data_IF_713635477685
#
_entry.id   IF_713635477685
#
_cell.length_a   1.000
_cell.length_b   1.000
_cell.length_c   1.000
_cell.angle_alpha   90.00
_cell.angle_beta   90.00
_cell.angle_gamma   90.00
#
_symmetry.space_group_name_H-M   'P 1'
#
loop_
_entity.id
_entity.type
_entity.pdbx_description
1 polymer ?
#
# COMPACT_ATOMS: atom_id res chain seq x y z
N UNK A 1 -21.86 21.70 -4.45
CA UNK A 1 -22.16 20.53 -3.33
C UNK A 1 -20.93 20.77 -2.25
N UNK A 2 -19.89 20.34 -2.98
CA UNK A 2 -19.16 19.92 -1.92
C UNK A 2 -18.26 20.98 -0.78
N UNK A 3 -18.25 22.51 -1.97
CA UNK A 3 -18.60 23.66 -0.97
C UNK A 3 -19.58 24.03 0.12
N UNK A 4 -20.50 23.49 -0.45
CA UNK A 4 -21.44 23.71 0.81
C UNK A 4 -21.43 22.42 1.95
N UNK A 5 -20.98 21.57 1.91
CA UNK A 5 -20.95 20.50 2.82
C UNK A 5 -19.46 21.06 3.79
N UNK A 6 -18.36 21.41 2.90
CA UNK A 6 -17.02 22.16 3.60
C UNK A 6 -17.65 23.13 4.69
N UNK A 7 -18.67 23.90 4.16
CA UNK A 7 -18.86 25.03 4.92
C UNK A 7 -19.92 25.17 6.34
N UNK A 8 -20.86 23.86 5.97
CA UNK A 8 -21.09 23.05 7.10
C UNK A 8 -20.36 22.27 7.88
N UNK A 9 -19.41 21.52 7.80
CA UNK A 9 -18.49 21.15 8.53
C UNK A 9 -17.38 22.22 9.19
N UNK A 10 -17.67 23.32 8.70
CA UNK A 10 -16.51 24.57 9.86
C UNK A 10 -17.65 24.99 10.82
N UNK A 11 -19.00 25.37 10.54
CA UNK A 11 -19.86 25.05 11.66
C UNK A 11 -19.18 23.96 13.15
N UNK A 12 -18.71 24.70 14.03
CA UNK A 12 -18.03 24.47 15.01
C UNK A 12 -18.97 23.48 16.09
N UNK A 13 -20.17 23.80 15.72
CA UNK A 13 -21.27 23.24 16.55
C UNK A 13 -22.01 21.52 16.28
N UNK A 14 -21.53 21.52 14.72
CA UNK A 14 -21.39 19.83 14.18
C UNK A 14 -20.50 19.40 13.86
N UNK A 15 -19.41 19.99 13.97
CA UNK A 15 -18.29 19.40 13.90
C UNK A 15 -17.86 18.71 15.36
N UNK A 16 -18.20 19.72 16.62
CA UNK A 16 -18.19 19.11 18.03
C UNK A 16 -18.49 17.80 17.87
N UNK A 17 -19.97 17.47 17.24
CA UNK A 17 -20.98 16.26 17.23
C UNK A 17 -20.28 15.18 16.57
N UNK A 18 -19.20 15.66 16.01
CA UNK A 18 -19.35 14.16 14.60
C UNK A 18 -18.46 12.79 15.87
N UNK A 19 -19.10 11.98 15.36
CA UNK A 19 -18.58 10.78 16.09
C UNK A 19 -17.46 10.22 15.59
N UNK A 20 -16.68 9.37 16.14
CA UNK A 20 -15.23 9.11 15.38
C UNK A 20 -15.47 8.16 14.05
N UNK A 21 -16.74 7.21 13.84
CA UNK A 21 -17.53 6.48 12.16
C UNK A 21 -17.60 8.07 11.45
N UNK A 22 -18.59 8.95 11.99
CA UNK A 22 -18.54 10.37 11.43
C UNK A 22 -17.50 10.97 10.48
N UNK A 23 -16.09 11.27 11.26
CA UNK A 23 -15.25 11.53 11.36
C UNK A 23 -14.00 11.16 10.11
N UNK A 24 -14.42 9.51 10.38
CA UNK A 24 -14.16 8.63 9.62
C UNK A 24 -14.57 8.83 8.22
N UNK A 25 -15.54 8.52 7.95
CA UNK A 25 -16.46 9.05 6.20
C UNK A 25 -16.53 10.27 5.67
N UNK A 26 -16.15 11.46 6.55
CA UNK A 26 -16.12 12.47 6.22
C UNK A 26 -14.78 12.88 5.63
N UNK A 27 -13.70 12.56 6.07
CA UNK A 27 -12.58 12.33 5.62
C UNK A 27 -11.95 11.57 4.82
N UNK A 28 -12.31 9.87 4.68
CA UNK A 28 -12.64 8.97 3.34
C UNK A 28 -13.14 9.68 2.19
N UNK A 29 -14.31 10.33 2.04
CA UNK A 29 -14.94 11.56 1.44
C UNK A 29 -14.28 12.52 0.82
N UNK A 30 -13.48 13.02 1.41
CA UNK A 30 -12.86 14.47 1.06
C UNK A 30 -11.63 13.93 0.17
N UNK A 31 -10.52 12.55 0.82
CA UNK A 31 -10.04 11.44 0.22
C UNK A 31 -10.11 11.59 -1.49
N UNK A 32 -11.48 10.74 -1.60
CA UNK A 32 -12.02 10.62 -2.49
C UNK A 32 -12.02 11.63 -3.60
N UNK A 33 -12.47 12.84 -2.94
CA UNK A 33 -12.63 14.03 -4.21
C UNK A 33 -11.62 14.64 -4.38
N UNK A 34 -10.17 14.00 -3.59
CA UNK A 34 -9.01 15.01 -3.86
C UNK A 34 -9.08 16.45 -3.02
N UNK A 35 -9.78 16.85 -2.40
CA UNK A 35 -10.28 17.62 -1.97
C UNK A 35 -9.10 18.33 -0.63
N UNK A 36 -8.37 19.01 -0.95
CA UNK A 36 -6.96 19.60 0.05
C UNK A 36 -7.27 20.98 0.48
N UNK A 37 -7.86 20.94 1.58
CA UNK A 37 -8.14 21.98 2.22
C UNK A 37 -7.52 22.18 3.58
N UNK A 38 -6.56 22.22 3.87
CA UNK A 38 -4.81 22.32 4.95
C UNK A 38 -5.62 22.67 6.12
N UNK A 39 -6.63 24.14 6.45
CA UNK A 39 -7.48 24.10 7.22
C UNK A 39 -8.42 23.22 8.04
N UNK A 40 -9.01 23.05 7.29
CA UNK A 40 -9.87 22.03 7.18
C UNK A 40 -9.83 20.76 8.21
N UNK A 41 -8.67 19.62 7.27
CA UNK A 41 -7.75 18.77 7.45
C UNK A 41 -7.20 18.80 8.67
N UNK A 42 -6.79 19.81 8.96
CA UNK A 42 -5.64 20.11 10.11
C UNK A 42 -6.66 20.67 11.75
N UNK A 43 -7.73 21.07 11.74
CA UNK A 43 -9.24 21.12 12.27
C UNK A 43 -9.41 19.82 12.19
N UNK A 44 -9.85 18.70 11.29
CA UNK A 44 -10.17 17.66 11.03
C UNK A 44 -8.97 16.76 12.45
N UNK A 45 -7.85 16.44 11.95
CA UNK A 45 -6.89 15.78 12.85
C UNK A 45 -6.86 16.13 13.77
N UNK A 46 -7.60 17.49 14.27
CA UNK A 46 -6.99 17.87 16.29
C UNK A 46 -8.05 17.06 16.28
N UNK A 47 -9.51 17.31 16.04
CA UNK A 47 -10.76 16.62 16.53
C UNK A 47 -10.49 14.78 16.53
N UNK A 48 -10.08 14.60 15.61
CA UNK A 48 -9.73 12.64 15.55
C UNK A 48 -8.72 12.42 16.32
N UNK A 49 -7.87 13.71 17.02
CA UNK A 49 -6.63 13.24 17.90
C UNK A 49 -6.96 13.15 19.08
N UNK A 50 -8.52 13.80 19.52
CA UNK A 50 -8.59 13.89 20.94
C UNK A 50 -9.02 12.73 21.18
N UNK A 51 -8.64 12.69 22.63
CA UNK A 51 -9.03 10.96 23.78
C UNK A 51 -10.34 10.31 23.59
N UNK A 52 -10.72 11.07 23.80
CA UNK A 52 -12.23 10.91 23.41
C UNK A 52 -12.79 10.29 22.61
N UNK A 53 -12.65 11.00 21.31
CA UNK A 53 -12.56 10.22 19.98
C UNK A 53 -11.89 9.13 19.65
N UNK A 54 -10.70 9.08 19.87
CA UNK A 54 -9.37 8.03 19.57
C UNK A 54 -10.24 7.21 20.37
N UNK A 55 -10.40 6.69 21.38
CA UNK A 55 -10.97 5.63 22.28
C UNK A 55 -12.81 4.97 21.56
N UNK A 56 -12.96 6.02 21.30
CA UNK A 56 -14.66 5.49 20.30
C UNK A 56 -13.89 4.78 18.96
N UNK A 57 -12.95 4.80 18.34
CA UNK A 57 -12.75 4.51 17.09
C UNK A 57 -12.62 2.90 16.95
N UNK A 58 -13.33 2.57 15.80
CA UNK A 58 -13.15 1.02 15.24
C UNK A 58 -11.76 0.62 14.22
N UNK A 59 -11.54 -0.16 14.00
CA UNK A 59 -10.73 -0.82 13.20
C UNK A 59 -10.72 -0.24 12.03
N UNK A 60 -11.70 -0.28 11.44
CA UNK A 60 -12.20 0.77 10.40
C UNK A 60 -11.97 2.10 9.98
N UNK A 61 -12.20 2.76 11.32
CA UNK A 61 -12.51 4.34 11.01
C UNK A 61 -10.83 4.45 11.25
N UNK A 62 -9.70 4.13 12.36
CA UNK A 62 -8.36 3.85 12.57
C UNK A 62 -8.29 4.49 11.13
N UNK A 63 -8.36 2.77 10.05
CA UNK A 63 -7.75 3.05 9.07
C UNK A 63 -8.17 3.46 7.59
N UNK A 64 -9.40 3.96 7.93
CA UNK A 64 -9.72 4.95 7.06
C UNK A 64 -9.20 6.22 7.59
N UNK A 65 -9.21 6.70 8.60
CA UNK A 65 -8.51 8.03 8.54
C UNK A 65 -7.30 8.31 8.19
N UNK A 66 -6.36 7.20 8.54
CA UNK A 66 -4.90 6.96 7.95
C UNK A 66 -4.93 7.17 6.73
N UNK A 67 -5.59 6.01 6.08
CA UNK A 67 -6.23 6.45 4.40
C UNK A 67 -6.22 7.53 3.57
N UNK A 68 -7.38 8.39 4.48
CA UNK A 68 -7.39 9.58 3.83
C UNK A 68 -6.43 10.41 3.77
N UNK A 69 -5.93 10.43 5.01
CA UNK A 69 -4.35 11.40 4.97
C UNK A 69 -2.97 11.55 4.03
N UNK A 70 -3.05 10.11 4.14
CA UNK A 70 -2.15 9.15 3.00
C UNK A 70 -2.38 9.66 1.61
N UNK A 71 -3.86 9.43 1.65
CA UNK A 71 -4.53 9.72 -0.18
C UNK A 71 -4.24 11.16 -0.60
N UNK A 72 -4.43 12.24 0.73
CA UNK A 72 -4.42 13.68 0.56
C UNK A 72 -2.73 14.09 0.43
N UNK A 73 -2.14 13.16 0.71
CA UNK A 73 -0.83 13.63 1.20
C UNK A 73 -0.53 14.74 2.12
N UNK A 74 -0.87 14.50 2.76
CA UNK A 74 -0.99 15.38 4.69
C UNK A 74 -0.56 14.60 5.48
N UNK A 75 0.69 15.18 6.57
CA UNK A 75 1.00 14.49 7.15
C UNK A 75 0.48 15.54 8.39
N UNK A 76 -0.26 14.58 9.36
CA UNK A 76 -0.06 15.75 10.44
C UNK A 76 0.54 14.33 11.94
N UNK A 77 1.63 14.94 12.43
CA UNK A 77 2.09 13.91 13.53
C UNK A 77 1.29 13.33 14.26
N UNK A 78 0.39 14.30 14.91
CA UNK A 78 0.11 13.87 16.30
C UNK A 78 -1.22 12.99 16.04
N UNK A 79 -2.11 13.33 14.98
CA UNK A 79 -2.97 12.16 14.65
C UNK A 79 -2.47 10.84 14.30
N UNK A 80 -1.46 11.23 12.98
CA UNK A 80 -0.29 9.38 13.34
C UNK A 80 -0.10 8.78 14.43
N UNK A 81 0.38 9.34 15.78
CA UNK A 81 1.00 9.09 16.67
C UNK A 81 -0.42 8.55 17.18
N UNK A 82 -1.54 9.21 17.32
CA UNK A 82 -2.94 8.95 17.95
C UNK A 82 -3.43 7.30 17.64
N UNK A 83 -3.14 7.52 16.66
CA UNK A 83 -3.74 6.26 15.61
C UNK A 83 -3.18 5.08 15.84
N UNK A 84 -1.62 5.29 15.93
CA UNK A 84 -0.87 3.89 16.41
C UNK A 84 -1.30 3.74 17.85
N UNK A 85 -1.00 4.85 18.67
CA UNK A 85 -1.31 4.12 20.31
C UNK A 85 -2.45 3.61 20.46
N UNK A 86 -3.77 4.20 19.49
CA UNK A 86 -4.89 3.25 19.80
C UNK A 86 -4.81 1.82 18.96
N UNK A 87 -4.20 1.73 17.80
CA UNK A 87 -4.12 0.43 17.25
C UNK A 87 -3.25 -0.53 18.40
N UNK A 88 -2.26 -0.09 19.10
CA UNK A 88 -1.77 -0.88 19.64
C UNK A 88 -1.80 -1.26 21.21
N UNK A 89 -3.35 -0.89 21.63
CA UNK A 89 -4.37 -1.30 22.67
C UNK A 89 -4.28 -2.56 22.76
N UNK A 90 -4.22 -3.01 24.48
CA UNK A 90 -4.51 -4.12 24.52
C UNK A 90 -5.78 -4.73 23.74
N UNK A 91 -5.97 -5.81 23.26
CA UNK A 91 -7.63 -6.53 22.80
C UNK A 91 -7.51 -5.49 21.53
N UNK A 92 -7.43 -4.31 21.17
CA UNK A 92 -7.75 -3.31 19.80
C UNK A 92 -7.44 -4.26 18.81
N UNK A 93 -5.89 -4.50 18.64
CA UNK A 93 -5.69 -5.07 16.95
C UNK A 93 -6.39 -6.40 16.87
N UNK A 94 -6.35 -7.12 17.86
CA UNK A 94 -7.52 -7.96 17.34
C UNK A 94 -8.32 -7.85 16.77
N UNK A 95 -9.35 -7.03 16.80
CA UNK A 95 -10.37 -6.46 16.06
C UNK A 95 -10.12 -5.84 14.17
N UNK A 96 -8.87 -5.96 13.97
CA UNK A 96 -8.14 -5.96 12.44
C UNK A 96 -8.69 -6.55 11.42
N UNK A 97 -8.91 -6.72 10.46
CA UNK A 97 -9.26 -7.40 9.21
C UNK A 97 -8.09 -7.05 8.89
N UNK A 98 -7.64 -8.25 7.55
CA UNK A 98 -6.61 -8.01 6.59
C UNK A 98 -6.81 -6.61 5.79
N UNK A 99 -7.70 -6.02 5.42
CA UNK A 99 -7.98 -4.61 4.47
C UNK A 99 -7.28 -3.64 5.54
N UNK A 100 -7.75 -3.66 6.78
CA UNK A 100 -7.32 -2.57 7.79
C UNK A 100 -6.02 -2.69 8.29
N UNK A 101 -5.26 -3.84 8.16
CA UNK A 101 -4.23 -4.19 8.63
C UNK A 101 -2.83 -2.95 7.23
N UNK A 102 -3.29 -4.10 6.02
CA UNK A 102 -2.95 -3.13 4.76
C UNK A 102 -3.20 -1.76 4.71
N UNK A 103 -4.38 -1.06 5.23
CA UNK A 103 -4.28 0.31 4.98
C UNK A 103 -3.83 0.35 5.39
N UNK A 104 -3.70 0.92 6.80
CA UNK A 104 -2.86 1.50 8.14
C UNK A 104 -1.81 1.61 7.66
N UNK A 105 -0.77 -0.20 7.26
CA UNK A 105 0.38 -0.17 6.69
C UNK A 105 0.82 0.91 5.80
N UNK A 106 0.18 0.54 4.68
CA UNK A 106 0.47 1.57 3.71
C UNK A 106 0.47 3.10 3.56
N UNK A 107 -0.75 3.16 4.31
CA UNK A 107 -1.28 4.51 5.19
C UNK A 107 0.26 5.52 5.82
N UNK A 108 0.90 4.24 7.11
CA UNK A 108 2.08 4.99 7.48
C UNK A 108 2.86 5.19 6.31
N UNK A 109 3.73 3.87 5.79
CA UNK A 109 4.36 4.21 4.59
C UNK A 109 4.41 5.36 3.60
N UNK A 110 3.36 5.95 2.62
CA UNK A 110 2.88 6.73 1.61
C UNK A 110 3.33 7.77 2.87
N UNK A 111 3.10 8.47 4.37
CA UNK A 111 3.19 9.18 4.61
C UNK A 111 5.01 9.52 5.16
N UNK A 112 5.51 8.20 4.86
CA UNK A 112 7.24 8.21 5.33
C UNK A 112 7.34 8.50 6.82
N UNK A 113 6.45 7.24 7.36
CA UNK A 113 6.22 7.51 9.19
C UNK A 113 6.74 6.24 9.78
N UNK A 114 8.05 5.86 9.86
CA UNK A 114 8.13 4.81 10.18
C UNK A 114 8.27 4.22 11.20
N UNK A 115 6.77 4.21 12.12
CA UNK A 115 6.50 3.44 13.43
C UNK A 115 6.34 1.92 13.41
N UNK A 116 7.70 1.80 13.81
CA UNK A 116 8.40 0.31 14.22
C UNK A 116 7.37 -0.14 15.24
N UNK A 117 7.12 0.41 16.13
CA UNK A 117 6.18 -0.70 16.91
C UNK A 117 4.89 -0.91 16.33
N UNK A 118 4.23 0.48 15.44
CA UNK A 118 2.79 -0.06 15.00
C UNK A 118 2.93 -1.22 14.17
N UNK A 119 4.19 -1.34 13.53
CA UNK A 119 4.62 -1.78 12.29
C UNK A 119 4.94 -3.40 13.03
N UNK A 120 5.68 -3.53 13.76
CA UNK A 120 5.60 -4.79 14.34
C UNK A 120 4.41 -5.60 14.95
N UNK A 121 3.67 -4.44 15.46
CA UNK A 121 2.34 -4.73 15.68
C UNK A 121 1.34 -5.27 14.59
N UNK A 122 1.24 -4.53 13.54
CA UNK A 122 0.70 -5.20 12.39
C UNK A 122 1.17 -6.58 11.62
N UNK A 123 2.52 -6.66 11.95
CA UNK A 123 3.29 -8.14 11.73
C UNK A 123 3.13 -8.81 12.06
N UNK A 124 2.94 -9.02 13.81
CA UNK A 124 2.43 -10.24 14.72
C UNK A 124 0.71 -10.42 14.69
N UNK A 125 0.12 -9.48 13.95
CA UNK A 125 -1.44 -9.38 13.69
C UNK A 125 -1.13 -10.38 12.70
N UNK A 126 -0.52 -10.13 11.43
CA UNK A 126 -1.02 -10.59 10.01
C UNK A 126 -0.42 -12.26 10.47
N UNK A 127 0.82 -12.68 11.33
CA UNK A 127 1.19 -13.85 11.82
C UNK A 127 0.31 -14.74 12.06
N UNK A 128 -0.78 -14.32 12.92
CA UNK A 128 -1.88 -14.98 13.45
C UNK A 128 -2.24 -16.33 13.02
N UNK A 129 -2.54 -17.63 13.18
CA UNK A 129 -2.58 -18.40 12.68
C UNK A 129 -4.10 -18.22 11.92
N UNK A 130 -3.94 -18.29 10.89
CA UNK A 130 -5.16 -18.39 9.59
C UNK A 130 -5.48 -17.32 9.47
N UNK A 131 -4.94 -15.91 9.63
CA UNK A 131 -5.05 -14.79 9.43
C UNK A 131 -5.30 -14.11 7.87
N UNK A 132 -3.20 -14.98 7.42
CA UNK A 132 -3.16 -14.55 6.07
C UNK A 132 -3.67 -15.41 5.14
N UNK A 133 -4.31 -16.22 5.22
CA UNK A 133 -5.78 -16.53 4.71
C UNK A 133 -6.87 -16.23 3.70
N UNK A 134 -7.14 -15.38 4.97
CA UNK A 134 -8.40 -14.30 4.34
C UNK A 134 -7.58 -12.85 3.54
N UNK A 135 -6.33 -13.39 3.56
CA UNK A 135 -5.59 -11.91 2.88
C UNK A 135 -6.29 -11.79 1.01
N UNK A 136 -6.63 -10.67 0.66
CA UNK A 136 -6.93 -10.24 -0.79
C UNK A 136 -5.21 -9.98 -1.62
N UNK A 137 -5.85 -10.34 -2.92
CA UNK A 137 -4.38 -10.26 -3.24
C UNK A 137 -3.74 -8.28 -3.39
N UNK A 138 -5.03 -7.59 -3.24
CA UNK A 138 -4.28 -6.23 -2.89
C UNK A 138 -3.79 -6.09 -1.53
N UNK A 139 -4.04 -6.33 -0.51
CA UNK A 139 -3.84 -6.59 1.08
C UNK A 139 -2.42 -6.61 1.32
N UNK A 140 -2.16 -7.90 0.38
CA UNK A 140 -1.01 -8.82 0.11
C UNK A 140 -0.10 -7.82 0.10
N UNK A 141 -0.31 -7.35 -1.49
CA UNK A 141 0.96 -6.46 -1.77
C UNK A 141 0.69 -4.84 -1.62
N UNK A 142 -0.55 -4.59 -0.96
CA UNK A 142 -0.02 -3.10 0.21
C UNK A 142 0.43 -3.51 1.16
N UNK A 143 0.90 -4.52 1.79
CA UNK A 143 1.44 -5.16 3.17
C UNK A 143 3.02 -4.90 2.76
N UNK A 144 3.05 -5.86 1.94
CA UNK A 144 4.62 -6.15 1.45
C UNK A 144 5.46 -4.95 0.65
N UNK A 145 5.08 -3.84 -0.10
CA UNK A 145 5.54 -2.43 0.05
C UNK A 145 5.32 -1.75 0.48
N UNK A 146 4.22 -1.74 2.08
CA UNK A 146 4.83 -0.75 2.90
C UNK A 146 5.69 -1.12 4.03
N UNK A 147 6.31 -2.28 3.99
CA UNK A 147 7.29 -2.83 4.91
C UNK A 147 8.75 -2.43 4.02
N UNK A 148 8.34 -2.61 2.81
CA UNK A 148 9.46 -2.07 1.77
C UNK A 148 10.02 -0.57 1.32
N UNK A 149 8.83 0.17 1.64
CA UNK A 149 8.72 1.19 1.27
C UNK A 149 9.27 2.04 2.36
N UNK A 150 9.00 1.69 3.93
CA UNK A 150 9.87 1.83 4.64
C UNK A 150 11.35 1.64 4.93
N UNK A 151 11.69 0.90 4.67
CA UNK A 151 13.21 0.00 4.70
C UNK A 151 13.03 -1.15 6.06
N UNK A 152 11.71 -1.56 6.18
CA UNK A 152 11.15 -2.53 7.80
C UNK A 152 11.64 -3.87 7.02
N UNK A 153 12.69 -4.56 7.16
CA UNK A 153 12.57 -5.96 7.05
C UNK A 153 12.19 -6.64 8.28
N UNK A 154 11.39 -7.22 7.73
CA UNK A 154 10.21 -8.71 8.92
C UNK A 154 9.96 -9.84 8.40
N UNK A 155 11.36 -10.75 8.47
CA UNK A 155 11.49 -11.58 7.73
C UNK A 155 10.23 -12.98 7.76
N UNK A 156 9.71 -12.58 8.74
CA UNK A 156 8.58 -14.42 9.15
C UNK A 156 7.51 -13.24 8.80
N UNK A 157 6.79 -12.22 8.31
CA UNK A 157 5.75 -11.21 7.66
C UNK A 157 6.41 -11.75 6.01
N UNK A 158 7.32 -11.12 5.31
CA UNK A 158 7.67 -11.08 4.21
C UNK A 158 7.53 -12.64 3.35
N UNK A 159 8.19 -13.86 4.51
CA UNK A 159 8.30 -15.49 4.35
C UNK A 159 6.51 -15.77 3.98
N UNK A 160 5.59 -15.28 5.02
CA UNK A 160 4.09 -15.13 4.80
C UNK A 160 4.00 -15.28 4.08
N UNK A 161 3.52 -13.65 3.43
CA UNK A 161 2.89 -12.74 2.48
C UNK A 161 3.85 -13.27 1.02
N UNK A 162 4.76 -13.98 0.99
CA UNK A 162 5.34 -14.77 -0.16
C UNK A 162 4.43 -16.53 -0.34
N UNK A 163 4.77 -16.73 0.86
CA UNK A 163 3.52 -18.10 0.59
C UNK A 163 2.45 -17.72 0.04
N UNK A 164 1.76 -16.88 0.86
CA UNK A 164 0.30 -16.60 0.45
C UNK A 164 0.01 -15.72 -1.01
N UNK A 165 1.26 -14.87 -1.32
CA UNK A 165 0.85 -14.97 -2.68
C UNK A 165 1.59 -15.50 -3.91
N UNK A 166 1.66 -16.65 -3.80
CA UNK A 166 2.56 -18.01 -4.38
C UNK A 166 1.24 -18.95 -4.62
N UNK A 167 0.16 -18.82 -3.72
CA UNK A 167 -1.28 -19.78 -3.98
C UNK A 167 -1.97 -19.49 -5.18
N UNK A 168 -2.26 -20.16 -6.08
CA UNK A 168 -2.76 -20.02 -7.41
C UNK A 168 -3.99 -19.44 -7.85
N UNK A 169 -4.90 -19.60 -6.17
CA UNK A 169 -6.09 -18.83 -5.98
C UNK A 169 -6.09 -17.22 -5.80
N UNK A 170 -4.92 -16.58 -5.10
CA UNK A 170 -4.64 -15.57 -4.91
C UNK A 170 -3.77 -14.67 -5.95
N UNK A 171 -2.87 -15.39 -6.37
CA UNK A 171 -1.96 -15.10 -8.03
C UNK A 171 -2.50 -15.28 -8.99
N UNK A 172 -3.69 -15.52 -9.40
CA UNK A 172 -4.87 -15.49 -10.36
C UNK A 172 -5.45 -14.09 -10.32
N UNK A 173 -6.08 -14.20 -8.79
CA UNK A 173 -6.67 -12.37 -8.37
C UNK A 173 -5.35 -11.20 -8.55
N UNK A 174 -4.55 -12.14 -8.60
CA UNK A 174 -3.41 -10.33 -8.25
C UNK A 174 -3.67 -9.80 -9.58
N UNK A 175 -3.74 -8.10 -9.92
CA UNK A 175 -3.71 -7.24 -10.68
C UNK A 175 -2.15 -6.67 -11.19
N UNK A 176 -2.28 -6.17 -12.31
CA UNK A 176 -0.57 -5.74 -12.69
C UNK A 176 0.20 -5.40 -12.00
N UNK A 177 -0.77 -3.61 -11.24
CA UNK A 177 0.15 -2.80 -10.03
C UNK A 177 0.01 -4.13 -8.91
N UNK A 178 -0.39 -4.72 -8.67
CA UNK A 178 0.22 -5.32 -7.56
C UNK A 178 1.50 -6.55 -7.62
N UNK A 179 1.19 -7.22 -8.64
CA UNK A 179 2.56 -8.18 -9.24
C UNK A 179 3.67 -7.44 -9.23
N UNK A 180 3.59 -6.03 -9.31
CA UNK A 180 5.01 -5.06 -9.98
C UNK A 180 5.28 -4.41 -8.38
N UNK A 181 4.46 -3.94 -7.68
CA UNK A 181 4.96 -4.22 -6.12
C UNK A 181 5.15 -4.91 -5.18
N UNK A 182 4.56 -6.57 -5.65
CA UNK A 182 5.61 -7.43 -4.92
C UNK A 182 6.63 -7.17 -5.30
N UNK A 183 6.99 -7.48 -6.49
CA UNK A 183 8.23 -7.77 -7.49
C UNK A 183 9.27 -6.88 -6.85
N UNK A 184 8.83 -5.24 -6.72
CA UNK A 184 9.67 -4.30 -6.39
C UNK A 184 10.10 -4.40 -5.03
N UNK A 185 9.10 -4.89 -3.73
CA UNK A 185 8.97 -5.03 -2.41
C UNK A 185 9.77 -5.85 -2.46
N UNK A 186 9.98 -7.09 -2.87
CA UNK A 186 10.97 -8.20 -2.59
C UNK A 186 12.30 -7.92 -2.73
N UNK A 187 12.76 -6.87 -4.23
CA UNK A 187 13.76 -6.61 -4.28
C UNK A 187 14.03 -5.54 -3.85
N UNK A 188 13.28 -4.50 -3.14
CA UNK A 188 14.01 -3.47 -2.22
C UNK A 188 14.60 -3.94 -1.35
N UNK A 189 13.87 -5.11 -0.47
CA UNK A 189 14.50 -5.28 0.91
C UNK A 189 15.35 -6.60 0.75
N UNK A 190 15.53 -6.67 -0.38
CA UNK A 190 16.81 -7.69 -1.05
C UNK A 190 16.43 -9.65 -0.43
N UNK A 191 15.17 -9.50 -0.55
CA UNK A 191 14.56 -11.15 -0.73
C UNK A 191 14.63 -11.60 -1.54
N UNK A 192 15.18 -12.65 -1.89
CA UNK A 192 15.70 -13.49 -3.30
C UNK A 192 14.47 -14.66 -2.82
N UNK A 193 13.20 -14.45 -3.37
CA UNK A 193 12.34 -15.76 -3.08
C UNK A 193 11.92 -16.05 -4.36
N UNK A 194 12.68 -17.22 -5.17
CA UNK A 194 12.60 -17.92 -6.48
C UNK A 194 10.85 -18.30 -6.86
N UNK A 195 9.97 -18.84 -6.18
CA UNK A 195 9.32 -19.50 -5.80
C UNK A 195 7.87 -18.31 -6.18
N UNK A 196 8.25 -17.37 -5.48
CA UNK A 196 7.17 -16.16 -5.98
C UNK A 196 7.52 -15.47 -6.93
N UNK A 197 8.90 -14.88 -7.05
CA UNK A 197 9.58 -14.49 -8.24
C UNK A 197 8.92 -15.12 -9.63
N UNK A 198 8.95 -16.27 -9.50
CA UNK A 198 8.40 -17.55 -10.90
C UNK A 198 6.90 -17.24 -11.54
N UNK A 199 6.31 -17.65 -10.02
CA UNK A 199 4.46 -17.12 -9.85
C UNK A 199 4.43 -15.64 -10.48
N UNK A 200 4.83 -14.74 -10.08
CA UNK A 200 4.66 -13.22 -10.66
C UNK A 200 4.89 -13.19 -11.86
N UNK A 201 6.67 -13.80 -12.28
CA UNK A 201 6.60 -14.03 -13.78
C UNK A 201 5.55 -14.87 -14.97
N UNK A 202 5.04 -15.67 -14.12
CA UNK A 202 3.92 -16.38 -14.93
C UNK A 202 2.76 -15.48 -15.28
N UNK A 203 1.89 -14.69 -14.21
CA UNK A 203 1.40 -13.98 -14.17
C UNK A 203 1.23 -12.45 -14.96
N UNK A 204 2.31 -11.97 -14.96
CA UNK A 204 2.85 -11.44 -15.96
C UNK A 204 2.42 -11.45 -17.26
N UNK A 205 2.88 -12.52 -17.58
CA UNK A 205 2.90 -13.64 -18.81
C UNK A 205 1.46 -13.86 -19.39
N UNK A 206 0.51 -14.03 -18.19
CA UNK A 206 -0.63 -14.35 -19.08
C UNK A 206 -1.43 -13.37 -20.07
N UNK A 207 -2.62 -13.32 -20.71
CA UNK A 207 -3.07 -12.58 -22.00
C UNK A 207 -3.91 -11.80 -20.67
N UNK A 208 -3.96 -10.19 -21.93
CA UNK A 208 -4.85 -9.30 -21.48
C UNK A 208 -3.58 -8.45 -19.89
N UNK A 209 -2.23 -9.12 -19.49
CA UNK A 209 -2.02 -8.41 -18.32
C UNK A 209 -1.23 -7.22 -18.87
N UNK A 210 -0.15 -7.73 -19.22
CA UNK A 210 0.82 -6.67 -19.96
C UNK A 210 0.40 -5.66 -21.28
N UNK A 211 -1.13 -5.51 -21.90
CA UNK A 211 -1.17 -4.54 -22.19
C UNK A 211 -2.19 -4.01 -21.71
N UNK A 212 -2.40 -4.14 -20.74
CA UNK A 212 -3.01 -3.27 -19.14
C UNK A 212 -1.81 -2.82 -18.26
N UNK A 213 -0.65 -3.12 -18.41
CA UNK A 213 0.49 -2.85 -17.67
C UNK A 213 0.45 -1.07 -17.42
N UNK A 214 1.08 -0.36 -16.54
CA UNK A 214 1.36 1.28 -16.88
C UNK A 214 3.20 0.56 -16.69
N UNK A 215 3.72 1.68 -17.56
CA UNK A 215 4.92 2.13 -17.67
C UNK A 215 5.89 1.90 -15.95
N UNK A 216 5.72 2.23 -15.11
CA UNK A 216 5.57 2.24 -13.48
C UNK A 216 5.65 0.25 -13.46
N UNK A 217 4.13 -0.43 -13.87
CA UNK A 217 4.59 -1.71 -13.33
C UNK A 217 5.88 -2.37 -14.26
N UNK A 218 5.84 -2.32 -15.97
CA UNK A 218 6.89 -2.58 -16.26
C UNK A 218 8.31 -2.53 -16.35
N UNK A 219 8.80 -1.16 -15.59
CA UNK A 219 10.20 -0.73 -14.75
C UNK A 219 9.89 -1.23 -13.03
N UNK A 220 9.16 -1.57 -12.45
CA UNK A 220 9.23 -2.12 -11.68
C UNK A 220 9.86 -3.59 -11.60
N UNK A 221 9.11 -4.63 -12.47
CA UNK A 221 9.43 -5.75 -12.62
C UNK A 221 11.03 -5.94 -13.33
N UNK A 222 10.96 -5.54 -14.61
CA UNK A 222 12.57 -5.28 -14.66
C UNK A 222 13.61 -5.49 -13.72
N UNK A 223 13.44 -4.05 -13.16
CA UNK A 223 14.96 -3.86 -12.01
C UNK A 223 14.09 -4.70 -10.75
N UNK A 224 13.36 -5.20 -10.45
CA UNK A 224 13.64 -6.24 -9.61
C UNK A 224 13.76 -7.59 -9.72
N UNK A 225 13.82 -7.83 -11.02
CA UNK A 225 14.62 -9.41 -11.34
C UNK A 225 16.16 -8.89 -11.37
N UNK A 226 16.19 -8.01 -12.07
CA UNK A 226 17.74 -7.36 -12.39
C UNK A 226 18.60 -7.32 -10.76
N UNK A 227 18.34 -6.76 -9.89
CA UNK A 227 18.44 -6.31 -8.87
C UNK A 227 18.49 -7.76 -7.95
N UNK A 228 17.64 -8.85 -7.83
CA UNK A 228 17.39 -10.01 -7.32
C UNK A 228 18.37 -11.10 -8.11
N UNK A 229 18.68 -10.56 -9.39
CA UNK A 229 19.83 -11.73 -10.03
C UNK A 229 18.73 -12.99 -10.35
N UNK A 230 17.75 -12.69 -10.38
CA UNK A 230 16.91 -13.81 -11.46
C UNK A 230 16.70 -13.26 -12.74
N UNK A 231 17.40 -14.50 -13.73
CA UNK A 231 17.17 -14.79 -15.13
C UNK A 231 15.75 -15.20 -15.48
N UNK A 232 14.91 -14.47 -16.17
CA UNK A 232 13.48 -14.79 -16.67
C UNK A 232 13.57 -14.27 -18.04
N UNK A 233 14.06 -15.03 -18.88
CA UNK A 233 13.97 -15.06 -20.80
C UNK A 233 12.62 -14.49 -21.24
N UNK A 234 11.21 -15.10 -20.90
CA UNK A 234 10.43 -15.27 -21.28
C UNK A 234 9.86 -13.60 -20.52
N UNK A 235 9.82 -13.42 -19.25
CA UNK A 235 9.26 -12.39 -18.76
C UNK A 235 10.16 -10.88 -19.56
N UNK A 236 11.41 -11.04 -19.67
CA UNK A 236 11.47 -9.43 -20.03
C UNK A 236 11.72 -9.84 -21.28
N UNK A 237 11.70 -10.34 -22.32
CA UNK A 237 10.86 -10.42 -23.46
C UNK A 237 9.60 -10.15 -23.73
N UNK A 238 8.76 -10.56 -22.89
CA UNK A 238 7.58 -9.93 -22.69
C UNK A 238 7.73 -8.41 -22.70
N UNK A 239 8.33 -7.94 -21.18
CA UNK A 239 8.28 -6.67 -20.79
C UNK A 239 8.74 -5.32 -22.10
N UNK A 240 10.26 -6.30 -22.64
CA UNK A 240 10.46 -5.34 -23.91
C UNK A 240 9.82 -5.52 -25.00
N UNK A 241 9.18 -6.20 -25.06
CA UNK A 241 7.89 -6.19 -26.27
C UNK A 241 7.13 -5.28 -25.99
N UNK A 242 6.27 -5.06 -24.56
CA UNK A 242 5.54 -3.93 -23.96
C UNK A 242 6.00 -2.89 -24.13
N UNK A 243 7.39 -2.54 -23.53
CA UNK A 243 8.11 -1.29 -23.73
C UNK A 243 8.31 -0.93 -25.40
N UNK A 244 8.09 -1.30 -26.08
CA UNK A 244 8.54 -1.09 -27.86
C UNK A 244 7.23 -0.65 -28.48
N UNK A 245 5.95 -0.80 -27.42
CA UNK A 245 4.74 -0.49 -28.28
C UNK A 245 4.72 1.12 -28.53
N UNK A 246 4.27 1.03 -29.57
CA UNK A 246 3.88 2.94 -30.18
C UNK A 246 3.13 3.53 -28.99
N UNK A 247 3.75 4.46 -28.73
CA UNK A 247 2.69 5.18 -27.10
C UNK A 247 3.22 5.01 -25.73
N UNK A 248 3.80 3.89 -25.66
CA UNK A 248 4.29 3.25 -24.79
C UNK A 248 5.45 3.92 -24.07
N UNK A 249 6.17 4.21 -24.51
CA UNK A 249 7.62 4.87 -23.84
C UNK A 249 6.75 6.50 -23.44
N UNK A 250 6.02 6.61 -24.14
CA UNK A 250 5.76 8.79 -23.94
C UNK A 250 5.15 8.74 -22.56
N UNK A 251 4.40 7.37 -21.76
CA UNK A 251 4.43 7.52 -20.82
C UNK A 251 5.26 7.10 -19.24
N UNK A 252 6.45 7.03 -19.81
CA UNK A 252 7.45 6.92 -18.72
C UNK A 252 7.92 8.25 -18.04
N UNK A 253 8.18 7.97 -16.75
CA UNK A 253 8.53 9.16 -15.95
C UNK A 253 10.32 8.80 -16.31
N UNK A 254 11.19 9.59 -15.72
CA UNK A 254 12.79 9.71 -16.32
C UNK A 254 13.26 7.98 -15.13
N UNK A 255 12.68 8.05 -14.15
CA UNK A 255 13.14 6.81 -12.99
C UNK A 255 12.48 5.38 -13.78
N UNK A 256 11.24 5.62 -14.48
CA UNK A 256 11.11 4.54 -14.95
C UNK A 256 12.05 3.36 -16.47
N UNK A 257 12.28 4.70 -17.36
CA UNK A 257 13.23 4.66 -18.10
C UNK A 257 13.95 4.23 -17.82
N UNK A 258 15.47 4.71 -16.63
CA UNK A 258 16.64 4.64 -15.81
C UNK A 258 15.85 3.05 -15.84
N UNK A 259 15.33 2.81 -14.84
CA UNK A 259 14.87 1.32 -14.15
C UNK A 259 14.96 0.22 -15.05
N UNK A 260 14.38 0.65 -16.20
CA UNK A 260 13.96 -0.66 -17.46
C UNK A 260 15.61 -0.50 -18.39
N UNK A 261 15.86 -0.14 -18.48
CA UNK A 261 17.35 -0.16 -19.21
C UNK A 261 18.64 -0.68 -18.71
N UNK A 262 18.49 0.26 -17.12
CA UNK A 262 19.43 -1.09 -16.60
C UNK A 262 19.14 -2.07 -16.12
N UNK A 263 17.90 -2.53 -15.88
CA UNK A 263 17.36 -4.28 -15.83
C UNK A 263 17.66 -5.08 -16.85
N UNK A 264 17.34 -4.27 -17.96
CA UNK A 264 17.87 -5.11 -19.55
C UNK A 264 19.58 -5.08 -19.37
N UNK A 265 19.99 -4.16 -19.32
CA UNK A 265 21.44 -4.22 -19.29
C UNK A 265 22.64 -5.27 -18.59
N UNK A 266 21.50 -5.46 -17.27
CA UNK A 266 22.27 -6.13 -16.20
C UNK A 266 22.05 -7.66 -16.20
N UNK A 267 21.29 -7.96 -16.86
CA UNK A 267 20.75 -9.58 -17.15
C UNK A 267 20.95 -9.77 -18.28
N UNK A 268 21.68 -8.92 -19.14
CA UNK A 268 22.66 -9.34 -20.93
C UNK A 268 21.20 -9.65 -21.33
N UNK A 269 20.26 -9.30 -21.57
CA UNK A 269 19.01 -9.74 -22.18
C UNK A 269 18.63 -8.42 -22.95
#
# INVERSE_FOLDING_TARGET
MVQALVRRLRDEDLAERLSGQQLSMTLWGLAKLRWRDRGLLDWLADRAGRPEVLGGLTAQSVSNIAWAFATLGVLNEGLMAGLARRTLEPGFLSTFVPQTVSNTAWAFATLGVPDHALMAGLARRTLQPGFLSSFKPQEVANTAWAYASLGILNEPLMAGLARRASQEELLSGLKQQEVSNLAWAFATLGIRNEELMAGLARRTLQEGMLPGSRPQDVGNMAWAYATLGIRNKPLMAGLARQTLQEGFLSGFNEQEVSNTAWGFATLGM
#
